data_IF_594746204865
#
_entry.id   IF_594746204865
#
_cell.length_a   1.000
_cell.length_b   1.000
_cell.length_c   1.000
_cell.angle_alpha   90.00
_cell.angle_beta   90.00
_cell.angle_gamma   90.00
#
_symmetry.space_group_name_H-M   'P 1'
#
loop_
_entity.id
_entity.type
_entity.pdbx_description
1 polymer ?
#
# COMPACT_ATOMS: atom_id res chain seq x y z
N UNK A 1 -13.33 -10.64 23.10
CA UNK A 1 -12.55 -11.58 21.81
C UNK A 1 -12.18 -10.24 21.49
N UNK A 2 -10.50 -10.29 21.69
CA UNK A 2 -9.72 -9.14 20.44
C UNK A 2 -9.24 -9.34 19.29
N UNK A 3 -9.79 -10.81 18.65
CA UNK A 3 -9.03 -11.40 17.90
C UNK A 3 -9.15 -11.22 16.21
N UNK A 4 -9.77 -10.01 16.26
CA UNK A 4 -10.22 -9.64 14.31
C UNK A 4 -8.87 -8.55 13.52
N UNK A 5 -9.10 -7.55 14.87
CA UNK A 5 -8.18 -6.50 14.65
C UNK A 5 -6.85 -6.92 14.72
N UNK A 6 -6.05 -7.56 15.20
CA UNK A 6 -5.21 -8.84 15.16
C UNK A 6 -4.53 -9.14 14.00
N UNK A 7 -5.70 -10.22 13.23
CA UNK A 7 -5.54 -10.19 11.77
C UNK A 7 -5.07 -9.12 10.60
N UNK A 8 -5.25 -8.15 10.94
CA UNK A 8 -5.37 -7.02 10.25
C UNK A 8 -4.30 -6.10 10.46
N UNK A 9 -3.65 -6.14 11.58
CA UNK A 9 -2.55 -5.63 11.82
C UNK A 9 -1.37 -6.62 11.47
N UNK A 10 -1.75 -7.93 11.65
CA UNK A 10 -0.46 -8.53 11.31
C UNK A 10 -0.43 -9.04 9.73
N UNK A 11 -1.56 -8.89 8.99
CA UNK A 11 -1.60 -8.42 7.85
C UNK A 11 -0.88 -7.31 7.16
N UNK A 12 -0.84 -5.95 8.05
CA UNK A 12 -0.13 -5.01 7.69
C UNK A 12 1.45 -5.24 8.42
N UNK A 13 1.61 -5.75 9.22
CA UNK A 13 3.14 -6.19 9.50
C UNK A 13 3.65 -6.95 8.44
N UNK A 14 2.59 -7.87 8.19
CA UNK A 14 3.53 -9.18 7.51
C UNK A 14 3.70 -8.49 5.38
N UNK A 15 2.80 -8.03 5.40
CA UNK A 15 3.12 -7.13 4.06
C UNK A 15 4.03 -6.24 3.98
N UNK A 16 4.34 -5.21 4.97
CA UNK A 16 4.76 -4.03 4.45
C UNK A 16 6.43 -4.34 5.20
N UNK A 17 6.64 -4.70 5.94
CA UNK A 17 8.18 -4.91 6.59
C UNK A 17 8.49 -4.14 7.16
N UNK A 18 7.59 -2.68 7.78
CA UNK A 18 7.80 -1.11 7.73
C UNK A 18 7.47 -1.05 9.19
N UNK A 19 8.24 0.23 9.58
CA UNK A 19 7.75 0.70 11.15
C UNK A 19 6.43 1.65 10.83
N UNK A 20 5.42 1.69 12.00
CA UNK A 20 4.35 2.32 12.21
C UNK A 20 4.91 3.76 12.11
N UNK A 21 4.63 4.63 11.78
CA UNK A 21 4.55 5.78 12.36
C UNK A 21 3.46 6.74 13.08
N UNK A 22 2.48 7.29 12.86
CA UNK A 22 1.56 7.90 13.61
C UNK A 22 0.06 6.63 13.59
N UNK A 23 -0.17 6.03 14.89
CA UNK A 23 -1.14 5.50 14.75
C UNK A 23 -2.38 6.49 15.39
N UNK A 24 -3.49 6.53 14.82
CA UNK A 24 -4.56 7.16 15.25
C UNK A 24 -5.71 6.13 15.61
N UNK A 25 -6.01 6.42 16.93
CA UNK A 25 -7.66 5.25 17.21
C UNK A 25 -8.91 6.06 17.42
N UNK A 26 -9.85 6.17 16.52
CA UNK A 26 -11.03 6.98 17.21
C UNK A 26 -11.72 6.23 17.63
N UNK A 27 -12.89 6.46 18.89
CA UNK A 27 -12.96 5.71 19.91
C UNK A 27 -12.41 4.32 20.59
N UNK A 28 -11.78 4.48 21.30
CA UNK A 28 -10.52 3.64 21.57
C UNK A 28 -11.01 3.53 22.92
N UNK A 29 -12.16 3.54 23.45
CA UNK A 29 -12.70 3.22 24.37
C UNK A 29 -11.95 2.75 25.98
N UNK A 30 -12.05 1.74 26.46
CA UNK A 30 -10.80 1.58 27.69
C UNK A 30 -9.42 0.90 27.10
N UNK A 31 -9.68 1.20 25.85
CA UNK A 31 -8.17 0.26 25.08
C UNK A 31 -8.22 -1.35 25.18
N UNK A 32 -9.19 -1.50 24.80
CA UNK A 32 -9.30 -3.16 24.38
C UNK A 32 -8.25 -3.72 23.25
N UNK A 33 -8.04 -2.82 21.96
CA UNK A 33 -6.66 -3.12 21.47
C UNK A 33 -5.74 -2.69 21.51
N UNK A 34 -5.45 -2.14 22.91
CA UNK A 34 -4.07 -0.94 22.93
C UNK A 34 -2.95 -2.33 22.65
N UNK A 35 -2.93 -3.25 23.27
CA UNK A 35 -2.01 -4.22 23.57
C UNK A 35 -1.13 -4.69 21.94
N UNK A 36 -2.17 -4.61 21.42
CA UNK A 36 -2.12 -5.20 19.69
C UNK A 36 -1.95 -4.13 18.89
N UNK A 37 -2.26 -2.77 19.28
CA UNK A 37 -1.26 -1.83 18.17
C UNK A 37 -0.16 -1.81 19.03
N UNK A 38 0.17 -1.41 20.05
CA UNK A 38 1.31 -1.22 20.15
C UNK A 38 2.49 -2.41 20.47
N UNK A 39 1.99 -3.24 19.95
CA UNK A 39 3.20 -4.49 19.48
C UNK A 39 3.58 -4.34 18.31
N UNK A 40 2.80 -3.48 17.31
CA UNK A 40 3.45 -2.96 16.16
C UNK A 40 4.51 -1.69 15.92
N UNK A 41 4.76 -1.42 17.75
CA UNK A 41 5.89 -0.55 17.75
C UNK A 41 5.71 0.97 17.33
N UNK A 42 4.31 1.80 17.17
CA UNK A 42 4.06 2.87 16.07
C UNK A 42 5.10 3.94 17.51
N UNK A 43 5.51 4.91 16.33
CA UNK A 43 6.20 6.12 17.06
C UNK A 43 5.25 6.74 18.25
N UNK A 44 4.26 6.83 17.89
CA UNK A 44 3.24 7.53 18.58
C UNK A 44 1.67 7.01 17.88
N UNK A 45 1.17 6.62 19.20
CA UNK A 45 -0.60 6.07 18.98
C UNK A 45 -1.12 7.50 19.74
N UNK A 46 -1.69 7.71 19.19
CA UNK A 46 -3.52 8.68 19.88
C UNK A 46 -4.53 8.11 19.74
N UNK A 47 -5.20 8.17 20.75
CA UNK A 47 -6.12 7.51 21.31
C UNK A 47 -7.22 8.70 21.57
N UNK A 48 -7.94 8.60 20.96
CA UNK A 48 -9.59 9.60 21.01
C UNK A 48 -10.64 8.81 21.46
N UNK A 49 -11.22 9.69 22.57
CA UNK A 49 -12.00 8.82 23.44
C UNK A 49 -13.14 9.85 23.86
N UNK A 50 -14.51 9.58 23.48
CA UNK A 50 -15.40 10.70 24.04
C UNK A 50 -15.95 10.53 25.29
N UNK A 51 -15.97 9.16 25.63
CA UNK A 51 -16.42 9.22 26.93
C UNK A 51 -15.30 9.28 28.40
N UNK A 52 -15.17 10.27 28.86
CA UNK A 52 -14.63 10.29 29.89
C UNK A 52 -14.33 9.55 30.99
N UNK A 53 -14.94 8.83 31.26
CA UNK A 53 -14.78 7.52 31.97
C UNK A 53 -13.88 6.21 31.78
N UNK A 54 -13.81 5.96 30.04
CA UNK A 54 -13.35 5.44 29.54
C UNK A 54 -11.78 5.81 29.25
N UNK A 55 -11.92 7.60 28.84
CA UNK A 55 -10.58 7.99 28.60
C UNK A 55 -9.57 8.03 29.99
N UNK A 56 -10.41 8.28 30.96
CA UNK A 56 -9.53 8.20 32.03
C UNK A 56 -9.31 7.00 32.60
N UNK A 57 -9.91 5.64 32.37
CA UNK A 57 -9.46 4.20 32.38
C UNK A 57 -8.35 4.24 31.75
N UNK A 58 -8.18 4.37 30.31
CA UNK A 58 -7.29 4.27 29.47
C UNK A 58 -5.97 5.03 29.59
N UNK A 59 -6.01 6.24 30.23
CA UNK A 59 -5.07 6.68 30.61
C UNK A 59 -4.22 6.67 31.75
N UNK A 60 -5.01 6.03 33.10
CA UNK A 60 -4.56 5.26 34.08
C UNK A 60 -3.67 3.92 33.39
N UNK A 61 -4.12 2.98 32.78
CA UNK A 61 -3.24 1.91 32.07
C UNK A 61 -2.38 2.57 31.15
N UNK A 62 -2.13 3.66 30.04
CA UNK A 62 -0.73 3.81 29.74
C UNK A 62 -0.34 5.25 30.50
N UNK A 63 -0.53 5.03 31.87
CA UNK A 63 0.69 6.39 32.12
C UNK A 63 2.10 5.97 32.25
N UNK A 64 2.56 4.34 31.90
CA UNK A 64 3.87 4.33 32.21
C UNK A 64 4.64 4.26 30.34
N UNK A 65 3.77 4.31 29.59
CA UNK A 65 4.20 4.29 28.12
C UNK A 65 4.40 5.81 27.44
N UNK A 66 5.54 6.06 26.93
CA UNK A 66 5.85 7.58 26.82
C UNK A 66 4.72 8.02 25.65
N UNK A 67 5.06 6.86 24.59
CA UNK A 67 4.51 7.57 22.92
C UNK A 67 2.85 7.17 22.78
N UNK A 68 2.03 7.13 24.04
CA UNK A 68 0.58 7.60 23.45
C UNK A 68 0.31 8.72 23.83
N UNK A 69 -0.77 9.25 23.33
CA UNK A 69 -1.78 10.49 23.54
C UNK A 69 -3.12 10.20 23.55
N UNK A 70 -3.58 10.52 24.99
CA UNK A 70 -4.79 10.50 24.50
C UNK A 70 -5.94 11.87 24.48
N UNK A 71 -6.87 12.17 23.93
CA UNK A 71 -7.54 12.98 23.44
C UNK A 71 -9.28 12.40 24.02
N UNK A 72 -9.54 13.60 25.28
CA UNK A 72 -10.80 13.04 25.42
C UNK A 72 -11.91 13.88 24.98
N UNK A 73 -12.17 13.60 23.36
CA UNK A 73 -13.50 14.42 23.35
C UNK A 73 -14.41 14.04 22.26
N UNK A 74 -14.93 14.79 22.01
CA UNK A 74 -15.96 14.24 21.27
C UNK A 74 -15.42 14.74 19.43
N UNK A 75 -15.44 13.44 18.69
CA UNK A 75 -15.24 13.98 17.26
C UNK A 75 -16.08 13.64 16.62
N UNK A 76 -16.83 14.91 15.82
CA UNK A 76 -17.60 15.47 15.15
C UNK A 76 -17.30 15.45 14.12
N UNK A 77 -18.38 15.70 13.39
CA UNK A 77 -18.17 16.01 11.69
C UNK A 77 -17.97 17.56 10.89
N UNK A 78 -18.68 18.26 11.76
CA UNK A 78 -18.33 19.81 12.11
C UNK A 78 -18.44 20.46 13.02
N UNK A 79 -19.06 21.85 13.45
CA UNK A 79 -18.65 22.69 14.63
C UNK A 79 -20.06 22.54 15.10
N UNK A 80 -21.07 22.30 14.38
CA UNK A 80 -22.14 22.47 14.56
C UNK A 80 -22.73 21.23 15.74
N UNK A 81 -23.77 21.57 16.96
CA UNK A 81 -24.27 20.66 17.77
C UNK A 81 -24.81 19.01 17.03
N UNK A 82 -24.33 17.87 17.47
CA UNK A 82 -24.99 16.80 16.88
C UNK A 82 -25.59 15.87 18.02
N UNK A 83 -26.39 15.16 17.85
CA UNK A 83 -27.18 14.04 18.33
C UNK A 83 -26.51 13.22 19.28
N UNK A 84 -26.05 13.03 20.08
CA UNK A 84 -25.88 11.49 20.91
C UNK A 84 -26.44 10.64 21.88
N UNK A 85 -26.02 9.53 21.64
CA UNK A 85 -27.09 8.56 22.12
C UNK A 85 -26.19 8.07 23.01
N UNK A 86 -26.40 7.88 24.21
CA UNK A 86 -25.78 7.16 25.14
C UNK A 86 -26.39 5.94 26.12
N UNK A 87 -25.56 5.09 26.12
CA UNK A 87 -26.15 3.35 26.76
C UNK A 87 -25.70 3.08 27.75
N UNK A 88 -26.65 2.73 28.35
CA UNK A 88 -25.86 1.41 29.83
C UNK A 88 -25.06 1.13 29.76
N UNK A 89 -23.60 0.08 28.45
CA UNK A 89 -22.66 0.35 28.17
C UNK A 89 -22.20 1.08 27.05
N UNK A 90 -21.36 2.38 27.81
CA UNK A 90 -20.39 3.34 26.96
C UNK A 90 -20.31 2.69 25.18
N UNK A 91 -19.52 1.83 25.40
CA UNK A 91 -19.48 0.37 23.87
C UNK A 91 -20.15 0.87 22.72
N UNK A 92 -21.86 0.91 23.07
CA UNK A 92 -22.74 1.62 22.40
C UNK A 92 -23.43 2.91 22.07
N UNK A 93 -22.54 3.43 22.81
CA UNK A 93 -22.47 5.40 22.78
C UNK A 93 -22.42 5.58 20.88
N UNK A 94 -22.58 6.30 20.55
CA UNK A 94 -22.59 6.85 18.97
C UNK A 94 -23.30 8.21 19.25
N UNK A 95 -22.53 8.94 17.55
CA UNK A 95 -23.30 10.17 17.35
C UNK A 95 -24.94 9.75 15.95
N UNK A 96 -24.38 8.54 15.72
CA UNK A 96 -25.86 7.76 14.91
C UNK A 96 -26.95 7.33 15.89
N UNK A 97 -28.01 7.39 15.01
CA UNK A 97 -28.95 7.24 15.62
C UNK A 97 -29.24 5.28 15.66
N UNK A 98 -29.24 4.70 16.87
CA UNK A 98 -29.87 3.25 17.04
C UNK A 98 -30.63 2.66 16.10
N UNK A 99 -30.84 1.53 15.47
CA UNK A 99 -31.19 1.17 15.05
C UNK A 99 -32.05 -0.09 15.59
N UNK A 100 -33.24 -0.85 15.26
CA UNK A 100 -34.43 -1.54 15.89
C UNK A 100 -33.61 -2.55 16.74
N UNK A 101 -32.62 -3.37 15.78
CA UNK A 101 -32.22 -4.59 16.61
C UNK A 101 -31.34 -4.21 17.88
N UNK A 102 -30.36 -2.59 17.60
CA UNK A 102 -29.83 -2.11 19.34
C UNK A 102 -31.17 -1.82 20.08
N UNK A 103 -32.08 -1.47 19.78
CA UNK A 103 -32.87 -0.94 20.93
C UNK A 103 -33.96 -2.21 21.34
N UNK A 104 -33.72 -3.24 20.61
CA UNK A 104 -34.07 -4.74 20.98
C UNK A 104 -33.30 -5.33 22.29
N UNK A 105 -32.28 -4.74 21.98
CA UNK A 105 -31.21 -5.81 22.81
C UNK A 105 -31.37 -5.83 24.59
N UNK A 106 -31.41 -6.97 24.72
CA UNK A 106 -31.92 -7.39 26.45
C UNK A 106 -30.49 -6.88 27.11
N UNK A 107 -30.97 -5.89 28.21
CA UNK A 107 -30.47 -5.05 29.07
C UNK A 107 -29.46 -4.27 29.03
N UNK A 108 -29.60 -3.66 27.50
CA UNK A 108 -29.28 -2.37 26.93
C UNK A 108 -30.03 -1.40 27.17
N UNK A 109 -30.09 -0.16 27.81
CA UNK A 109 -30.65 0.92 27.96
C UNK A 109 -30.08 1.73 27.28
N UNK A 110 -30.58 2.60 26.36
CA UNK A 110 -30.57 4.17 26.26
C UNK A 110 -30.42 5.26 27.63
N UNK A 111 -29.67 5.81 28.14
CA UNK A 111 -29.80 6.59 29.11
C UNK A 111 -29.92 7.68 29.00
N UNK A 112 -29.56 8.20 27.45
CA UNK A 112 -29.37 9.87 27.10
C UNK A 112 -29.42 9.53 25.59
N UNK A 113 -30.23 11.04 25.46
CA UNK A 113 -30.26 11.50 24.47
C UNK A 113 -30.33 12.84 24.07
N UNK A 114 -29.06 13.45 23.89
CA UNK A 114 -28.84 14.64 23.81
C UNK A 114 -28.57 15.32 22.55
N UNK A 115 -27.91 16.89 23.15
CA UNK A 115 -26.87 17.29 21.77
C UNK A 115 -25.60 17.38 22.32
N UNK A 116 -24.46 17.14 21.78
CA UNK A 116 -23.33 18.04 22.10
C UNK A 116 -22.76 19.07 21.29
N UNK A 117 -21.59 19.55 21.60
CA UNK A 117 -20.83 19.97 20.56
C UNK A 117 -19.29 19.40 20.58
N UNK A 118 -18.95 19.16 19.66
CA UNK A 118 -17.89 18.16 19.64
C UNK A 118 -16.54 19.38 19.00
N UNK A 119 -15.60 18.29 18.77
CA UNK A 119 -14.70 19.01 18.02
C UNK A 119 -14.75 18.26 16.85
N UNK A 120 -14.66 18.93 15.60
CA UNK A 120 -14.65 18.52 14.22
C UNK A 120 -13.54 17.92 13.78
N UNK A 121 -13.79 16.80 13.02
CA UNK A 121 -12.14 15.74 12.68
C UNK A 121 -11.31 16.06 12.03
N UNK A 122 -11.82 16.97 10.81
CA UNK A 122 -10.71 17.59 10.05
C UNK A 122 -10.03 19.00 10.75
N UNK A 123 -10.45 19.45 12.20
CA UNK A 123 -9.84 20.38 13.00
C UNK A 123 -8.99 19.39 13.77
N UNK A 124 -9.16 18.14 14.46
CA UNK A 124 -8.13 17.91 14.80
C UNK A 124 -6.80 17.27 14.60
N UNK A 125 -7.32 16.74 13.44
CA UNK A 125 -6.18 16.41 12.24
C UNK A 125 -4.40 16.72 12.00
N UNK A 126 -4.50 18.22 12.21
CA UNK A 126 -3.79 18.89 12.15
C UNK A 126 -3.15 19.03 13.67
N UNK A 127 -3.35 18.96 14.48
CA UNK A 127 -2.55 19.07 15.80
C UNK A 127 -1.99 17.55 15.66
N UNK A 128 -1.78 17.06 14.87
CA UNK A 128 -1.49 15.49 14.98
C UNK A 128 0.08 15.83 14.24
N UNK A 129 0.82 14.98 14.46
CA UNK A 129 1.85 14.68 14.26
C UNK A 129 2.24 13.69 13.58
N UNK A 130 2.30 13.92 12.22
CA UNK A 130 2.33 12.25 11.14
C UNK A 130 3.80 12.34 10.46
N UNK A 131 4.34 10.88 10.67
CA UNK A 131 5.62 10.76 9.79
C UNK A 131 5.46 10.82 8.24
N UNK A 132 6.44 11.49 7.82
CA UNK A 132 6.23 11.14 6.06
C UNK A 132 7.31 9.97 5.37
N UNK A 133 7.80 9.33 6.28
CA UNK A 133 8.90 8.48 6.36
C UNK A 133 8.06 6.77 6.50
N UNK A 134 7.45 6.58 7.27
CA UNK A 134 6.76 5.90 8.21
C UNK A 134 4.92 5.60 7.60
N UNK A 135 5.10 4.50 8.11
CA UNK A 135 3.18 4.18 8.06
C UNK A 135 2.70 5.09 8.87
N UNK A 136 1.58 5.32 8.21
CA UNK A 136 0.51 6.33 9.25
C UNK A 136 -0.78 5.49 9.11
N UNK A 137 -1.25 5.61 10.31
CA UNK A 137 -2.81 4.57 10.19
C UNK A 137 -3.78 5.17 10.86
N UNK A 138 -4.93 5.00 10.90
CA UNK A 138 -5.94 5.16 10.92
C UNK A 138 -6.74 4.67 11.42
N UNK A 139 -7.46 3.73 12.56
CA UNK A 139 -8.37 3.10 13.02
C UNK A 139 -9.86 3.82 13.45
N UNK A 140 -10.94 3.79 12.64
CA UNK A 140 -12.42 3.78 13.37
C UNK A 140 -12.92 2.98 14.11
N UNK A 141 -12.92 3.12 15.27
CA UNK A 141 -13.70 2.15 16.25
C UNK A 141 -15.35 3.08 16.70
N UNK A 142 -16.32 3.48 15.74
CA UNK A 142 -16.92 4.74 16.22
C UNK A 142 -17.84 4.56 15.22
N UNK A 143 -18.89 3.25 16.08
CA UNK A 143 -19.78 2.82 15.08
C UNK A 143 -20.94 3.11 15.00
N UNK A 144 -21.17 3.55 13.07
CA UNK A 144 -22.62 4.50 12.62
C UNK A 144 -22.02 5.51 12.97
N UNK A 145 -20.74 6.26 12.93
CA UNK A 145 -20.53 7.42 12.81
C UNK A 145 -19.43 7.85 11.46
N UNK A 146 -18.85 6.43 11.41
CA UNK A 146 -17.62 6.37 10.35
C UNK A 146 -17.92 7.16 8.80
N UNK A 147 -18.80 6.78 8.27
CA UNK A 147 -19.32 7.61 6.68
C UNK A 147 -19.01 9.42 6.99
N UNK A 148 -19.66 10.05 8.21
CA UNK A 148 -20.05 11.30 8.51
C UNK A 148 -18.41 11.43 8.36
N UNK A 149 -17.84 11.20 9.37
CA UNK A 149 -16.32 11.88 9.93
C UNK A 149 -15.46 11.55 8.65
N UNK A 150 -15.93 10.62 8.12
CA UNK A 150 -14.34 10.24 6.58
C UNK A 150 -14.81 11.53 6.10
N UNK A 151 -16.27 11.29 5.47
CA UNK A 151 -16.91 12.32 4.29
C UNK A 151 -16.44 13.94 4.68
N UNK A 152 -16.52 13.86 5.84
CA UNK A 152 -16.13 15.79 6.05
C UNK A 152 -14.66 16.05 6.53
N UNK A 153 -13.85 15.21 6.91
CA UNK A 153 -11.98 15.03 6.70
C UNK A 153 -11.50 15.08 5.36
N UNK A 154 -12.19 14.79 4.26
CA UNK A 154 -11.93 14.27 2.94
C UNK A 154 -10.40 14.71 2.66
N UNK A 155 -9.90 15.55 2.23
CA UNK A 155 -8.36 15.49 1.84
C UNK A 155 -7.41 15.47 3.44
N UNK A 156 -8.27 16.00 4.34
CA UNK A 156 -7.19 15.49 5.73
C UNK A 156 -6.76 14.07 6.10
N UNK A 157 -7.80 13.07 5.41
CA UNK A 157 -7.22 11.36 5.30
C UNK A 157 -6.03 11.25 4.43
N UNK A 158 -5.64 11.97 3.22
CA UNK A 158 -4.24 12.19 2.96
C UNK A 158 -3.47 11.82 4.05
N UNK A 159 -2.65 12.48 4.75
CA UNK A 159 -2.46 12.53 6.00
C UNK A 159 -1.77 10.79 6.50
N UNK A 160 -3.01 9.91 5.87
CA UNK A 160 -2.79 8.52 6.12
C UNK A 160 -2.49 7.59 5.24
N UNK A 161 -2.04 6.12 5.39
CA UNK A 161 -1.47 4.93 4.06
C UNK A 161 -2.49 4.28 4.47
N UNK A 162 -3.12 4.01 5.51
CA UNK A 162 -4.41 3.18 6.08
C UNK A 162 -5.18 3.92 6.85
N UNK A 163 -6.22 3.11 6.47
CA UNK A 163 -7.83 3.60 7.26
C UNK A 163 -8.19 2.03 7.78
N UNK A 164 -8.44 1.65 8.86
CA UNK A 164 -9.05 0.43 8.94
C UNK A 164 -10.05 1.14 9.87
N UNK A 165 -11.53 0.40 9.53
CA UNK A 165 -13.11 0.51 10.25
C UNK A 165 -13.27 -0.61 10.81
N UNK A 166 -14.13 -0.36 11.90
CA UNK A 166 -13.99 -1.36 12.89
C UNK A 166 -15.42 -1.20 12.74
N UNK A 167 -16.40 -2.00 11.78
CA UNK A 167 -17.90 -2.36 11.42
C UNK A 167 -18.42 -3.19 12.24
N UNK A 168 -17.71 -4.08 13.37
CA UNK A 168 -18.64 -4.66 14.12
C UNK A 168 -19.53 -4.75 15.24
N UNK A 169 -20.28 -3.53 15.30
CA UNK A 169 -21.03 -2.90 15.99
C UNK A 169 -22.19 -1.90 14.50
N UNK A 170 -21.88 -1.99 13.61
CA UNK A 170 -22.03 -0.81 12.55
C UNK A 170 -23.84 -1.19 12.73
N UNK A 171 -23.94 -2.46 12.67
CA UNK A 171 -25.09 -3.25 11.77
C UNK A 171 -26.23 -2.50 12.85
N UNK A 172 -25.81 -1.78 14.22
CA UNK A 172 -26.90 -1.59 15.33
C UNK A 172 -27.56 -0.40 14.66
N UNK A 173 -26.71 0.33 14.23
CA UNK A 173 -27.41 1.95 13.78
C UNK A 173 -27.46 2.02 12.51
N UNK A 174 -28.17 2.90 12.07
CA UNK A 174 -29.40 3.16 11.01
C UNK A 174 -28.38 3.46 9.68
N UNK A 175 -27.03 3.51 9.91
CA UNK A 175 -26.22 3.75 8.56
C UNK A 175 -25.14 3.21 9.14
N UNK A 176 -25.06 1.72 8.80
CA UNK A 176 -23.62 0.73 8.89
C UNK A 176 -22.87 1.24 7.81
N UNK A 177 -21.80 0.48 8.00
CA UNK A 177 -20.77 0.60 6.86
C UNK A 177 -20.67 -0.62 5.95
N UNK A 178 -20.66 -0.15 4.49
CA UNK A 178 -20.91 -1.49 3.70
C UNK A 178 -19.72 -1.88 3.05
N UNK A 179 -19.59 -3.18 2.17
CA UNK A 179 -18.67 -3.01 1.03
C UNK A 179 -18.68 -2.36 0.08
N UNK A 180 -19.92 -1.59 0.02
CA UNK A 180 -19.77 -0.64 -1.57
C UNK A 180 -19.15 0.58 -1.35
N UNK A 181 -19.14 1.19 0.44
CA UNK A 181 -18.71 2.02 0.45
C UNK A 181 -17.37 2.66 0.12
N UNK A 182 -16.90 3.44 -0.30
CA UNK A 182 -15.46 4.32 -0.79
C UNK A 182 -15.48 5.40 -0.21
N UNK A 183 -13.90 5.36 0.19
CA UNK A 183 -12.71 6.37 0.86
C UNK A 183 -12.34 6.84 -0.14
N UNK A 184 -12.76 8.56 -0.91
CA UNK A 184 -12.05 9.08 -1.92
C UNK A 184 -10.66 9.12 -1.63
N UNK A 185 -9.91 8.54 -2.35
CA UNK A 185 -8.42 8.36 -2.59
C UNK A 185 -8.11 7.05 -2.01
N UNK A 186 -8.78 6.30 -1.44
CA UNK A 186 -8.18 4.59 -1.00
C UNK A 186 -9.02 3.85 -1.82
N UNK A 187 -8.26 2.74 -1.79
CA UNK A 187 -9.24 1.39 -2.14
C UNK A 187 -9.22 0.19 -1.10
N UNK A 188 -10.39 -0.15 -1.16
CA UNK A 188 -10.36 -1.67 0.02
C UNK A 188 -9.35 -2.24 -0.67
N UNK A 189 -8.53 -2.61 0.78
CA UNK A 189 -7.75 -4.12 0.34
C UNK A 189 -8.00 -5.06 0.81
N UNK A 190 -8.73 -4.88 2.24
CA UNK A 190 -9.23 -6.42 2.97
C UNK A 190 -10.34 -5.70 3.68
N UNK A 191 -11.32 -7.17 3.72
CA UNK A 191 -12.45 -7.01 5.19
C UNK A 191 -12.47 -8.33 5.49
N UNK A 192 -12.50 -8.43 7.03
CA UNK A 192 -13.33 -9.28 7.69
C UNK A 192 -14.64 -9.69 7.77
N UNK A 193 -15.05 -10.64 7.46
CA UNK A 193 -16.19 -11.40 7.84
C UNK A 193 -16.18 -11.97 9.06
N UNK A 194 -17.73 -12.29 10.06
CA UNK A 194 -17.83 -13.20 11.25
C UNK A 194 -19.30 -13.57 10.90
N UNK A 195 -19.66 -14.60 10.90
CA UNK A 195 -20.69 -15.26 11.06
C UNK A 195 -21.50 -14.53 9.80
N UNK A 196 -21.23 -14.44 8.49
CA UNK A 196 -21.62 -14.26 7.30
C UNK A 196 -22.13 -12.12 7.25
N UNK A 197 -21.48 -11.59 8.20
CA UNK A 197 -21.10 -9.86 8.71
C UNK A 197 -19.53 -9.78 8.02
N UNK A 198 -19.53 -8.79 7.36
CA UNK A 198 -18.50 -7.86 7.62
C UNK A 198 -18.19 -7.35 9.01
N UNK A 199 -17.02 -7.68 9.55
CA UNK A 199 -16.90 -6.81 10.58
C UNK A 199 -15.90 -5.42 10.69
N UNK A 200 -14.77 -5.30 9.72
CA UNK A 200 -13.54 -4.83 9.40
C UNK A 200 -13.42 -4.84 8.09
N UNK A 201 -12.99 -2.91 7.85
CA UNK A 201 -12.69 -3.39 6.56
C UNK A 201 -11.41 -2.28 6.62
N UNK A 202 -10.01 -2.79 5.81
CA UNK A 202 -9.21 -2.40 5.61
C UNK A 202 -8.69 -1.70 4.02
N UNK A 203 -8.67 -0.05 4.29
CA UNK A 203 -8.31 0.91 3.03
C UNK A 203 -7.02 1.00 2.87
N UNK A 204 -6.22 1.12 1.98
CA UNK A 204 -5.15 1.65 1.63
C UNK A 204 -5.28 2.71 0.46
N UNK A 205 -4.17 3.66 1.04
CA UNK A 205 -4.64 5.15 -0.18
C UNK A 205 -3.70 4.57 -1.30
N UNK A 206 -4.22 5.55 -2.24
CA UNK A 206 -4.17 4.85 -3.80
C UNK A 206 -2.71 5.77 -3.71
N UNK A 207 -2.05 5.81 -3.00
CA UNK A 207 -0.01 6.11 -2.76
C UNK A 207 0.13 4.62 -2.62
N UNK A 208 0.54 3.82 -4.11
CA UNK A 208 1.58 4.30 -4.82
C UNK A 208 3.31 3.67 -4.55
N UNK A 209 2.83 2.55 -4.36
CA UNK A 209 3.87 1.78 -4.38
C UNK A 209 3.34 1.48 -6.21
N UNK A 210 1.94 2.01 -6.80
CA UNK A 210 1.85 1.99 -8.31
C UNK A 210 2.56 3.26 -8.60
N UNK A 211 2.07 4.37 -7.98
CA UNK A 211 2.95 5.65 -8.46
C UNK A 211 4.36 5.49 -8.57
N UNK A 212 4.50 4.91 -7.53
CA UNK A 212 6.59 5.52 -7.21
C UNK A 212 6.59 3.96 -8.44
N UNK A 213 6.15 3.06 -8.52
CA UNK A 213 6.70 1.93 -9.79
C UNK A 213 6.03 2.73 -10.85
N UNK A 214 5.20 3.50 -11.48
CA UNK A 214 4.83 4.56 -12.41
C UNK A 214 6.23 5.20 -12.56
N UNK A 215 6.67 5.89 -11.82
CA UNK A 215 7.34 6.94 -11.32
C UNK A 215 8.67 6.15 -11.48
N UNK A 216 9.25 5.46 -11.37
CA UNK A 216 9.66 4.40 -11.61
C UNK A 216 9.85 3.96 -13.31
N UNK A 217 9.04 3.27 -13.52
CA UNK A 217 8.38 2.92 -15.02
C UNK A 217 8.76 4.16 -15.88
N UNK A 218 8.17 4.97 -15.74
CA UNK A 218 8.35 6.32 -16.83
C UNK A 218 9.54 6.74 -16.62
N UNK A 219 10.24 7.21 -15.64
CA UNK A 219 11.85 7.42 -15.54
C UNK A 219 13.09 6.46 -16.03
N UNK A 220 12.64 4.97 -15.74
CA UNK A 220 13.05 4.23 -16.60
C UNK A 220 12.97 4.19 -18.44
N UNK A 221 11.81 4.75 -18.67
CA UNK A 221 11.05 4.31 -19.91
C UNK A 221 11.94 6.00 -20.40
N UNK A 222 11.86 7.40 -19.68
CA UNK A 222 12.82 8.31 -20.19
C UNK A 222 13.91 8.54 -20.32
N UNK A 223 14.75 7.12 -19.61
CA UNK A 223 16.31 6.92 -19.08
C UNK A 223 16.29 5.96 -20.55
N UNK A 224 15.37 4.65 -21.28
CA UNK A 224 15.50 3.60 -22.49
C UNK A 224 15.16 5.24 -23.31
N UNK A 225 14.57 5.27 -23.54
CA UNK A 225 13.92 6.56 -24.61
C UNK A 225 15.31 7.82 -24.70
N UNK A 226 16.03 7.94 -23.84
CA UNK A 226 17.40 8.37 -23.59
C UNK A 226 18.61 7.53 -24.56
N UNK A 227 18.83 6.70 -24.22
CA UNK A 227 19.63 5.83 -24.81
C UNK A 227 19.44 5.23 -26.36
N UNK A 228 17.60 4.65 -26.47
CA UNK A 228 17.70 4.88 -27.89
C UNK A 228 18.14 6.00 -28.73
N UNK A 229 17.82 7.16 -28.57
CA UNK A 229 17.92 8.01 -29.19
C UNK A 229 19.61 8.14 -28.80
N UNK A 230 20.46 8.43 -28.05
CA UNK A 230 21.58 8.37 -28.26
C UNK A 230 22.34 6.80 -29.31
N UNK A 231 21.70 5.91 -29.27
CA UNK A 231 22.06 4.78 -29.43
C UNK A 231 21.88 5.04 -31.40
N UNK A 232 20.60 5.88 -31.70
CA UNK A 232 20.44 6.12 -33.00
C UNK A 232 21.44 7.14 -34.00
N UNK A 233 21.62 8.22 -32.50
CA UNK A 233 22.62 9.39 -33.28
C UNK A 233 23.79 8.69 -33.38
N UNK A 234 24.64 7.25 -32.52
CA UNK A 234 25.52 6.63 -33.11
C UNK A 234 25.67 6.05 -33.59
N UNK A 235 24.14 5.55 -34.38
CA UNK A 235 24.40 4.60 -35.37
C UNK A 235 24.32 5.81 -37.09
N UNK A 236 23.88 6.61 -36.47
CA UNK A 236 23.64 7.63 -37.61
C UNK A 236 25.32 7.79 -38.15
N UNK A 237 26.07 8.42 -37.06
CA UNK A 237 27.59 8.60 -36.89
C UNK A 237 28.10 7.50 -37.48
N UNK A 238 28.13 6.09 -36.59
CA UNK A 238 28.73 5.05 -37.39
C UNK A 238 28.42 5.09 -39.21
N UNK A 239 27.23 5.47 -39.57
CA UNK A 239 27.04 5.18 -41.05
C UNK A 239 27.58 6.17 -41.49
N UNK A 240 27.50 7.72 -41.13
CA UNK A 240 28.62 8.91 -41.87
C UNK A 240 29.63 8.62 -41.77
N UNK A 241 30.30 7.92 -40.70
CA UNK A 241 31.75 7.36 -40.88
C UNK A 241 32.01 6.27 -42.21
N UNK A 242 30.97 5.27 -42.30
CA UNK A 242 31.28 4.43 -43.10
C UNK A 242 31.39 4.89 -44.60
N UNK A 243 30.36 6.22 -44.75
CA UNK A 243 30.31 6.98 -46.00
C UNK A 243 31.76 7.50 -46.52
N UNK A 244 32.23 7.69 -45.48
CA UNK A 244 33.46 8.61 -45.36
C UNK A 244 34.52 7.83 -45.05
N UNK A 245 34.19 6.50 -44.98
CA UNK A 245 35.41 5.42 -45.05
C UNK A 245 35.58 4.90 -46.82
N UNK A 246 34.11 4.58 -46.87
CA UNK A 246 33.63 4.27 -48.68
C UNK A 246 34.46 5.40 -49.57
N UNK A 247 34.32 6.57 -49.33
CA UNK A 247 34.27 7.78 -49.83
C UNK A 247 36.61 8.01 -49.89
N UNK A 248 36.63 7.63 -48.70
CA UNK A 248 38.46 7.59 -48.42
C UNK A 248 38.85 6.84 -49.09
N UNK A 249 38.15 5.10 -49.05
CA UNK A 249 39.07 4.18 -49.98
C UNK A 249 38.50 4.13 -51.20
N UNK A 250 37.63 4.64 -52.08
CA UNK A 250 37.27 5.37 -53.35
C UNK A 250 38.67 6.14 -53.79
N UNK A 251 39.16 7.39 -52.84
CA UNK A 251 40.16 8.33 -53.00
C UNK A 251 41.32 7.66 -53.06
N UNK A 252 41.72 6.71 -51.99
CA UNK A 252 42.84 5.67 -51.95
C UNK A 252 42.68 4.77 -53.13
N UNK A 253 42.13 4.25 -53.61
CA UNK A 253 41.69 2.95 -55.38
C UNK A 253 41.92 4.37 -56.30
N UNK A 254 41.39 5.04 -56.31
CA UNK A 254 41.94 6.48 -57.26
C UNK A 254 43.69 7.02 -57.41
N UNK A 255 44.26 7.14 -56.18
CA UNK A 255 45.06 7.67 -55.64
C UNK A 255 46.33 6.00 -56.42
N UNK A 256 45.84 5.14 -56.45
CA UNK A 256 46.61 4.07 -56.21
C UNK A 256 46.39 3.83 -57.79
N UNK A 257 45.70 3.93 -58.45
CA UNK A 257 45.26 3.79 -60.35
C UNK A 257 45.96 5.46 -60.96
N UNK A 258 46.53 6.48 -60.37
CA UNK A 258 47.70 7.31 -60.47
C UNK A 258 48.48 7.15 -59.98
N UNK A 259 48.80 6.47 -58.79
CA UNK A 259 50.20 5.65 -58.67
C UNK A 259 51.21 4.77 -59.65
N UNK A 260 50.22 3.75 -60.17
CA UNK A 260 50.45 2.82 -60.82
C UNK A 260 50.76 3.56 -62.50
N UNK A 261 49.98 4.51 -62.49
CA UNK A 261 50.36 5.73 -64.00
C UNK A 261 51.67 6.30 -63.69
N UNK A 262 51.92 6.33 -62.56
CA UNK A 262 53.29 6.92 -62.17
C UNK A 262 54.29 5.81 -61.37
N UNK A 263 53.90 5.01 -61.13
CA UNK A 263 55.24 3.68 -61.03
C UNK A 263 55.83 3.49 -61.99
N UNK A 264 55.50 3.52 -63.06
CA UNK A 264 56.50 3.61 -64.53
C UNK A 264 57.36 4.40 -64.14
N UNK A 265 57.39 5.75 -63.36
CA UNK A 265 58.23 6.59 -62.90
C UNK A 265 58.63 6.60 -61.32
N UNK A 266 58.62 5.96 -60.17
CA UNK A 266 58.98 5.92 -59.31
C UNK A 266 58.84 4.44 -58.46
N UNK A 267 59.71 3.84 -58.99
CA UNK A 267 59.77 1.96 -58.59
C UNK A 267 60.47 2.07 -56.94
N UNK A 268 60.59 3.34 -56.27
CA UNK A 268 61.35 3.62 -54.82
C UNK A 268 60.42 3.66 -53.67
N UNK A 269 59.10 4.46 -53.90
CA UNK A 269 58.06 5.33 -53.64
C UNK A 269 57.21 3.67 -53.27
N UNK A 270 56.93 2.64 -54.03
CA UNK A 270 56.31 1.80 -54.06
C UNK A 270 55.72 0.68 -52.61
N UNK A 271 56.98 0.55 -51.88
CA UNK A 271 57.33 -0.32 -50.97
C UNK A 271 57.13 0.77 -49.28
N UNK A 272 57.07 2.22 -49.41
CA UNK A 272 56.58 3.01 -48.42
C UNK A 272 55.26 3.35 -48.01
N UNK A 273 54.20 2.79 -49.68
CA UNK A 273 52.91 3.18 -49.87
C UNK A 273 51.96 2.13 -49.32
N UNK A 274 52.98 0.33 -49.76
CA UNK A 274 52.37 -0.84 -49.09
C UNK A 274 52.86 -0.91 -47.56
N UNK A 275 53.53 -0.22 -47.21
CA UNK A 275 53.35 -0.28 -45.64
C UNK A 275 52.27 0.65 -44.85
N UNK A 276 51.80 1.71 -45.40
CA UNK A 276 50.73 2.57 -44.77
C UNK A 276 49.81 1.88 -45.14
N UNK A 277 49.55 1.33 -46.02
CA UNK A 277 48.27 0.99 -46.61
C UNK A 277 48.43 -0.48 -45.79
N UNK A 278 48.97 -1.54 -45.36
CA UNK A 278 49.42 -1.99 -44.03
C UNK A 278 48.75 -1.85 -42.68
N UNK A 279 49.70 -0.29 -42.60
CA UNK A 279 48.87 0.29 -41.23
C UNK A 279 47.02 0.42 -41.23
N UNK A 280 46.79 1.09 -42.08
CA UNK A 280 45.32 1.14 -42.55
C UNK A 280 44.63 -0.32 -41.98
N UNK A 281 44.92 -0.85 -43.22
CA UNK A 281 44.24 -2.33 -43.16
C UNK A 281 44.19 -2.95 -41.31
N UNK A 282 45.17 -2.71 -40.61
CA UNK A 282 45.08 -2.75 -38.74
C UNK A 282 44.19 -2.21 -38.54
N UNK A 283 44.30 -0.89 -38.34
CA UNK A 283 43.44 0.11 -37.86
C UNK A 283 42.03 -0.14 -38.19
N UNK A 284 41.82 -0.15 -39.44
CA UNK A 284 40.23 -0.76 -39.65
C UNK A 284 39.62 -2.28 -39.32
N UNK A 285 40.65 -2.88 -39.05
CA UNK A 285 40.78 -4.06 -38.75
C UNK A 285 40.17 -3.83 -37.07
N UNK A 286 40.90 -3.44 -36.09
CA UNK A 286 40.45 -2.95 -34.84
C UNK A 286 39.53 -2.26 -34.51
N UNK A 287 38.89 -1.28 -35.28
CA UNK A 287 37.57 -0.55 -35.33
C UNK A 287 36.56 -1.31 -35.48
N UNK A 288 36.89 -2.59 -36.26
CA UNK A 288 35.97 -3.71 -37.08
C UNK A 288 35.66 -4.68 -35.24
N UNK A 289 36.77 -4.79 -34.91
CA UNK A 289 36.47 -5.60 -33.63
C UNK A 289 35.74 -4.66 -32.85
N UNK A 290 36.25 -3.66 -32.24
CA UNK A 290 35.59 -2.52 -31.60
C UNK A 290 33.85 -2.40 -31.86
N UNK A 291 33.42 -2.29 -32.94
CA UNK A 291 32.18 -1.89 -33.36
C UNK A 291 31.22 -3.67 -33.55
N UNK A 292 31.98 -4.81 -33.17
CA UNK A 292 31.41 -5.93 -33.00
C UNK A 292 31.55 -6.40 -31.59
N UNK A 293 32.10 -5.88 -30.81
CA UNK A 293 32.01 -5.93 -29.34
C UNK A 293 30.77 -4.96 -28.60
N UNK A 294 30.89 -3.81 -29.02
CA UNK A 294 29.61 -3.13 -29.07
C UNK A 294 28.32 -3.32 -29.50
N UNK A 295 28.42 -4.17 -30.70
CA UNK A 295 27.16 -4.56 -31.25
C UNK A 295 26.56 -5.97 -30.26
N UNK A 296 27.52 -6.62 -29.65
CA UNK A 296 27.56 -8.02 -28.72
C UNK A 296 26.98 -7.17 -27.67
N UNK A 297 27.45 -6.28 -26.86
CA UNK A 297 27.03 -5.83 -25.95
C UNK A 297 25.42 -4.91 -25.56
N UNK A 298 24.91 -4.12 -27.00
CA UNK A 298 23.91 -3.97 -27.43
C UNK A 298 22.78 -5.11 -27.51
N UNK A 299 22.88 -6.14 -28.05
CA UNK A 299 22.39 -7.50 -27.93
C UNK A 299 22.16 -8.39 -26.51
N UNK A 300 23.23 -8.42 -25.91
CA UNK A 300 22.80 -8.72 -24.52
C UNK A 300 22.20 -8.00 -23.58
N UNK A 301 22.51 -5.83 -23.31
CA UNK A 301 21.26 -5.31 -22.94
C UNK A 301 19.87 -5.51 -23.36
N UNK A 302 19.87 -5.62 -24.53
CA UNK A 302 18.81 -5.78 -24.75
C UNK A 302 17.45 -6.95 -24.63
N UNK A 303 18.37 -8.31 -24.35
CA UNK A 303 18.34 -9.55 -24.20
C UNK A 303 18.00 -9.62 -22.49
N UNK A 304 18.74 -8.67 -21.60
CA UNK A 304 18.56 -8.67 -20.46
C UNK A 304 17.29 -8.15 -20.01
N UNK A 305 16.96 -7.23 -20.20
CA UNK A 305 16.01 -5.64 -20.95
C UNK A 305 14.09 -6.56 -20.69
N UNK A 306 14.34 -7.55 -21.94
CA UNK A 306 13.13 -8.33 -22.04
C UNK A 306 13.02 -9.10 -21.29
N UNK A 307 14.18 -9.63 -20.52
CA UNK A 307 13.96 -10.28 -19.62
C UNK A 307 13.21 -10.36 -18.14
N UNK A 308 14.17 -8.68 -17.64
CA UNK A 308 13.52 -8.12 -16.70
C UNK A 308 12.39 -7.81 -16.88
N UNK A 309 11.63 -7.40 -17.82
CA UNK A 309 10.34 -7.10 -18.49
C UNK A 309 9.56 -8.19 -17.90
N UNK A 310 9.74 -9.49 -18.76
CA UNK A 310 9.15 -10.53 -18.15
C UNK A 310 8.87 -11.29 -16.55
N UNK A 311 9.90 -10.86 -15.64
CA UNK A 311 10.17 -11.50 -14.61
C UNK A 311 9.45 -10.64 -13.68
N UNK A 312 9.49 -8.95 -14.47
CA UNK A 312 8.16 -8.08 -13.70
C UNK A 312 7.05 -8.23 -14.03
N UNK A 313 6.45 -9.09 -14.99
CA UNK A 313 5.16 -9.43 -15.37
C UNK A 313 4.48 -10.35 -14.45
N UNK A 314 5.63 -11.42 -14.77
CA UNK A 314 5.42 -13.03 -13.48
C UNK A 314 5.37 -12.17 -11.80
N UNK A 315 6.40 -11.27 -11.60
CA UNK A 315 5.89 -11.19 -9.86
C UNK A 315 4.75 -10.44 -9.96
N UNK A 316 3.93 -9.71 -11.21
CA UNK A 316 3.21 -8.99 -10.64
C UNK A 316 1.76 -9.68 -10.94
N UNK A 317 1.98 -11.01 -11.46
CA UNK A 317 0.62 -12.26 -11.61
C UNK A 317 1.04 -12.77 -10.30
N UNK A 318 1.99 -13.40 -9.95
CA UNK A 318 1.95 -13.95 -8.58
C UNK A 318 1.96 -12.86 -7.50
N UNK A 319 1.66 -11.81 -7.60
CA UNK A 319 1.25 -10.95 -6.45
C UNK A 319 0.37 -11.32 -6.17
N UNK A 320 -0.18 -10.62 -7.46
CA UNK A 320 -2.13 -10.74 -7.67
C UNK A 320 -2.62 -12.32 -7.22
N UNK A 321 -2.16 -13.26 -7.66
CA UNK A 321 -2.52 -14.21 -7.37
C UNK A 321 -2.36 -14.60 -5.29
N UNK A 322 -1.29 -14.33 -4.72
CA UNK A 322 -1.21 -14.26 -3.34
C UNK A 322 -2.04 -13.38 -2.95
N UNK A 323 -2.27 -12.16 -3.33
CA UNK A 323 -3.33 -11.27 -2.93
C UNK A 323 -4.69 -11.63 -2.84
N UNK A 324 -4.90 -12.61 -4.19
CA UNK A 324 -6.31 -13.14 -4.26
C UNK A 324 -6.26 -14.18 -3.35
N UNK A 325 -5.49 -15.34 -2.99
CA UNK A 325 -5.33 -16.68 -2.28
C UNK A 325 -5.79 -16.03 -0.86
N UNK A 326 -4.66 -14.68 -0.30
CA UNK A 326 -4.79 -14.65 1.34
C UNK A 326 -6.36 -13.97 1.72
N UNK A 327 -7.26 -13.36 0.37
CA UNK A 327 -8.59 -12.89 0.36
C UNK A 327 -9.52 -14.42 0.77
N UNK A 328 -8.99 -15.53 -0.07
CA UNK A 328 -9.39 -16.63 -0.34
C UNK A 328 -9.78 -16.70 1.05
N UNK A 329 -8.51 -17.34 1.35
CA UNK A 329 -8.06 -18.00 3.22
C UNK A 329 -8.50 -16.86 4.39
N UNK A 330 -8.89 -15.51 3.85
CA UNK A 330 -9.83 -14.77 4.98
C UNK A 330 -10.77 -14.90 4.90
N UNK A 331 -11.71 -15.34 3.93
CA UNK A 331 -12.73 -15.83 3.26
C UNK A 331 -13.23 -16.88 4.79
N UNK A 332 -12.33 -18.24 4.55
CA UNK A 332 -12.50 -19.40 4.57
C UNK A 332 -12.16 -19.38 6.54
N UNK A 333 -11.49 -18.64 7.14
CA UNK A 333 -11.32 -18.64 8.13
C UNK A 333 -12.60 -17.45 8.95
N UNK A 334 -13.12 -16.59 8.14
CA UNK A 334 -13.87 -15.97 8.71
C UNK A 334 -15.31 -17.00 8.76
N UNK A 335 -15.60 -17.84 7.62
CA UNK A 335 -16.58 -18.99 7.86
C UNK A 335 -16.50 -19.77 8.45
N UNK A 336 -15.45 -20.40 9.07
CA UNK A 336 -14.79 -21.82 10.05
C UNK A 336 -15.29 -21.24 11.55
N UNK A 337 -14.73 -19.44 11.67
CA UNK A 337 -14.89 -18.59 13.12
C UNK A 337 -16.73 -18.74 12.53
N UNK A 338 -17.11 -18.23 11.87
CA UNK A 338 -19.05 -18.35 11.86
C UNK A 338 -19.28 -19.25 12.52
N UNK A 339 -18.83 -20.64 11.80
CA UNK A 339 -19.53 -22.17 12.28
C UNK A 339 -19.22 -22.17 13.68
N UNK A 340 -17.89 -21.99 14.33
CA UNK A 340 -17.52 -22.17 15.14
C UNK A 340 -18.58 -21.34 16.42
N UNK A 341 -19.00 -20.19 16.56
CA UNK A 341 -19.88 -19.48 17.34
C UNK A 341 -20.68 -19.59 17.37
N UNK A 342 -21.44 -20.58 16.26
CA UNK A 342 -22.80 -21.16 15.82
C UNK A 342 -22.81 -22.52 16.64
N UNK A 343 -21.34 -23.40 16.52
CA UNK A 343 -21.46 -24.64 17.57
C UNK A 343 -21.43 -24.00 18.93
N UNK A 344 -20.74 -22.99 19.09
CA UNK A 344 -20.68 -22.43 20.46
C UNK A 344 -21.96 -22.58 21.43
N UNK A 345 -22.68 -21.39 20.34
CA UNK A 345 -24.09 -21.11 21.24
C UNK A 345 -24.93 -22.18 20.41
N UNK A 346 -24.69 -23.19 19.92
CA UNK A 346 -25.57 -24.48 19.83
C UNK A 346 -24.90 -25.04 21.34
N UNK A 347 -23.58 -25.18 21.85
CA UNK A 347 -23.81 -26.17 22.93
C UNK A 347 -24.13 -25.11 24.68
N UNK A 348 -23.91 -23.76 24.07
CA UNK A 348 -24.93 -23.06 25.28
C UNK A 348 -26.14 -23.42 25.29
N UNK A 349 -26.35 -23.09 24.23
CA UNK A 349 -28.34 -23.24 24.82
C UNK A 349 -28.40 -25.30 24.59
N UNK A 350 -27.44 -25.89 24.38
CA UNK A 350 -28.05 -27.51 24.82
C UNK A 350 -27.32 -27.42 26.23
N UNK A 351 -26.53 -27.10 27.12
CA UNK A 351 -26.09 -26.91 28.38
C UNK A 351 -27.30 -26.30 28.93
N UNK A 352 -28.06 -24.96 28.39
CA UNK A 352 -29.20 -24.40 29.58
C UNK A 352 -30.24 -25.31 29.09
N UNK A 353 -30.25 -26.11 27.87
CA UNK A 353 -31.36 -26.90 27.80
C UNK A 353 -31.67 -27.97 28.60
N UNK A 354 -30.29 -28.65 29.10
CA UNK A 354 -29.62 -30.02 29.20
C UNK A 354 -28.93 -30.01 30.07
N UNK A 355 -28.81 -29.58 31.68
CA UNK A 355 -28.07 -29.46 32.07
C UNK A 355 -27.42 -30.46 32.56
N UNK A 356 -28.25 -32.14 32.66
CA UNK A 356 -27.90 -32.88 32.81
C UNK A 356 -27.05 -33.91 31.97
N UNK A 357 -27.19 -33.36 30.61
CA UNK A 357 -26.09 -33.75 29.61
C UNK A 357 -25.01 -33.30 29.20
N UNK A 358 -24.59 -32.11 29.60
CA UNK A 358 -23.63 -31.45 29.93
C UNK A 358 -22.45 -32.00 31.14
N UNK A 359 -23.68 -32.06 32.34
CA UNK A 359 -22.24 -33.15 33.24
C UNK A 359 -21.55 -34.27 32.57
N UNK A 360 -22.24 -34.97 31.66
CA UNK A 360 -21.48 -36.36 31.53
C UNK A 360 -20.34 -36.25 30.67
N UNK A 361 -20.08 -35.28 29.93
CA UNK A 361 -18.88 -34.98 29.00
C UNK A 361 -17.67 -33.92 29.91
N UNK A 362 -17.91 -33.82 31.41
CA UNK A 362 -16.86 -33.08 32.19
C UNK A 362 -16.08 -34.27 32.96
N UNK A 363 -17.04 -35.28 32.95
CA UNK A 363 -15.94 -36.67 33.12
C UNK A 363 -15.41 -37.72 32.56
#
# INVERSE_FOLDING_TARGET
MPDLMIKELEFLEGTLNQNLGTVVEVGAGSGSDLQEILALEPDLLVCIEANKQLATTLEKRTKKISNIRIVNEWVTAGSESVEVYEFSNPRYNSLAAPSEKLKSRPNLKLIANGKISGKPFAELLPELTFSKEKINLLIFSVPGSERTLIQHAAEKLYEFDYIFIDAKSSEYYETPWAVEEKIEGFNLTNFNLNENDITGFLYSRNFDREKELRSEINSLRAEFQKQSETLQTTREEIESLQVQLEKSQEQVAALNSEIEVSEARLKQQSDVFEDEKKSWLAEVNKLNEERAQDANVLKTTSKLNLKLQADLDNIRVQYSEKVQSEKELTNLINELYVKLKQASEFYYKLEENYPEIARKFDE
#
